data_IF_930473451263
#
_entry.id   IF_930473451263
#
_cell.length_a   1.000
_cell.length_b   1.000
_cell.length_c   1.000
_cell.angle_alpha   90.00
_cell.angle_beta   90.00
_cell.angle_gamma   90.00
#
_symmetry.space_group_name_H-M   'P 1'
#
loop_
_entity.id
_entity.type
_entity.pdbx_description
1 polymer ?
#
# COMPACT_ATOMS: atom_id res chain seq x y z
N UNK A 1 -17.89 1.84 -2.97
CA UNK A 1 -16.14 1.86 -3.07
C UNK A 1 -15.79 0.38 -3.58
N UNK A 2 -16.69 -0.72 -2.29
CA UNK A 2 -15.98 -2.14 -2.34
C UNK A 2 -16.79 -2.23 -3.50
N UNK A 3 -17.84 -2.07 -3.79
CA UNK A 3 -18.71 -2.78 -5.34
C UNK A 3 -17.69 -3.06 -6.21
N UNK A 4 -17.68 -1.46 -6.53
CA UNK A 4 -16.71 -1.22 -7.70
C UNK A 4 -15.07 -1.79 -7.94
N UNK A 5 -14.52 -2.24 -6.49
CA UNK A 5 -13.11 -3.12 -6.74
C UNK A 5 -13.50 -4.47 -7.44
N UNK A 6 -14.54 -5.10 -6.16
CA UNK A 6 -15.08 -6.16 -7.13
C UNK A 6 -15.28 -6.51 -8.52
N UNK A 7 -16.08 -5.34 -9.07
CA UNK A 7 -16.37 -5.48 -10.86
C UNK A 7 -15.05 -5.77 -11.46
N UNK A 8 -14.36 -4.86 -11.41
CA UNK A 8 -12.88 -4.81 -11.57
C UNK A 8 -12.19 -6.09 -11.85
N UNK A 9 -12.18 -7.30 -11.16
CA UNK A 9 -12.28 -8.28 -10.90
C UNK A 9 -13.14 -9.60 -10.90
N UNK A 10 -14.35 -9.38 -11.40
CA UNK A 10 -14.96 -10.26 -11.49
C UNK A 10 -15.65 -11.54 -12.17
N UNK A 11 -14.68 -12.28 -12.71
CA UNK A 11 -14.76 -12.71 -13.20
C UNK A 11 -14.31 -14.71 -12.79
N UNK A 12 -13.40 -14.51 -11.36
CA UNK A 12 -13.24 -15.35 -10.44
C UNK A 12 -14.03 -15.00 -9.11
N UNK A 13 -14.76 -16.55 -8.78
CA UNK A 13 -15.53 -16.57 -7.29
C UNK A 13 -14.06 -16.03 -6.83
N UNK A 14 -14.64 -15.13 -6.19
CA UNK A 14 -13.37 -14.00 -5.18
C UNK A 14 -13.18 -14.57 -4.15
N UNK A 15 -12.54 -15.39 -2.95
CA UNK A 15 -12.53 -14.84 -1.73
C UNK A 15 -12.61 -13.81 -0.78
N UNK A 16 -12.98 -12.95 -1.59
CA UNK A 16 -13.10 -11.55 -1.39
C UNK A 16 -13.97 -11.03 -0.50
N UNK A 17 -15.23 -11.78 0.03
CA UNK A 17 -16.33 -11.79 0.42
C UNK A 17 -16.23 -11.83 2.18
N UNK A 18 -15.30 -12.21 2.63
CA UNK A 18 -14.87 -12.61 3.92
C UNK A 18 -13.64 -12.39 4.50
N UNK A 19 -12.82 -12.55 3.71
CA UNK A 19 -11.41 -12.12 4.18
C UNK A 19 -10.60 -10.81 4.22
N UNK A 20 -11.39 -10.09 3.55
CA UNK A 20 -10.87 -8.36 3.47
C UNK A 20 -11.83 -7.72 5.08
N UNK A 21 -12.89 -7.95 5.40
CA UNK A 21 -13.34 -7.43 6.28
C UNK A 21 -13.08 -6.53 7.89
N UNK A 22 -11.92 -7.46 8.20
CA UNK A 22 -11.29 -6.91 9.03
C UNK A 22 -10.44 -5.86 8.77
N UNK A 23 -9.20 -6.57 7.84
CA UNK A 23 -8.30 -5.37 7.49
C UNK A 23 -9.16 -4.12 6.94
N UNK A 24 -10.31 -4.02 6.23
CA UNK A 24 -10.90 -2.66 6.05
C UNK A 24 -11.52 -2.08 7.25
N UNK A 25 -12.30 -3.13 8.19
CA UNK A 25 -12.45 -2.10 9.38
C UNK A 25 -11.49 -1.54 10.03
N UNK A 26 -10.10 -2.19 10.02
CA UNK A 26 -8.86 -1.84 10.38
C UNK A 26 -8.62 -0.88 9.93
N UNK A 27 -8.47 -0.40 8.92
CA UNK A 27 -8.40 0.42 7.98
C UNK A 27 -9.06 2.04 8.21
N UNK A 28 -10.76 1.72 8.25
CA UNK A 28 -11.19 3.03 8.49
C UNK A 28 -11.15 3.31 9.75
N UNK A 29 -11.05 2.21 11.22
CA UNK A 29 -10.84 3.05 12.24
C UNK A 29 -9.54 4.29 12.73
N UNK A 30 -10.13 4.89 13.39
CA UNK A 30 -8.75 5.65 13.68
C UNK A 30 -8.00 5.08 14.33
N UNK A 31 -8.36 4.33 15.15
CA UNK A 31 -7.34 3.95 16.43
C UNK A 31 -6.64 3.23 15.91
N UNK A 32 -6.00 2.65 14.48
CA UNK A 32 -5.10 1.87 13.87
C UNK A 32 -4.53 2.88 13.27
N UNK A 33 -3.41 3.33 13.32
CA UNK A 33 -2.25 4.07 12.05
C UNK A 33 -1.23 3.04 11.80
N UNK A 34 -1.17 1.66 12.06
CA UNK A 34 -0.26 0.54 10.81
C UNK A 34 -0.73 -0.58 11.36
N UNK A 35 -0.90 -0.67 9.98
CA UNK A 35 -1.50 -2.34 9.93
C UNK A 35 -0.49 -3.55 9.26
N UNK A 36 -0.36 -4.72 10.13
CA UNK A 36 0.77 -5.34 9.25
C UNK A 36 -0.62 -6.83 9.21
N UNK A 37 -0.39 -6.79 7.72
CA UNK A 37 -0.95 -7.64 7.10
C UNK A 37 -0.10 -8.88 6.18
N UNK A 38 -0.46 -10.00 7.17
CA UNK A 38 0.66 -11.17 6.88
C UNK A 38 -0.08 -11.81 6.30
N UNK A 39 -0.27 -12.63 5.03
CA UNK A 39 -1.08 -13.33 3.96
C UNK A 39 -0.09 -14.06 3.62
N UNK A 40 -0.57 -15.92 3.19
CA UNK A 40 -0.41 -16.58 1.93
C UNK A 40 0.17 -16.12 0.64
N UNK A 41 1.06 -16.23 -0.24
CA UNK A 41 0.85 -15.88 -1.48
C UNK A 41 -0.65 -16.15 -2.63
N UNK A 42 -0.65 -15.09 -3.03
CA UNK A 42 -1.47 -15.26 -4.31
C UNK A 42 -2.83 -15.04 -3.68
N UNK A 43 -2.91 -14.50 -2.19
CA UNK A 43 -4.18 -14.36 -1.35
C UNK A 43 -4.77 -12.39 -1.94
N UNK A 44 -4.19 -12.43 -2.96
CA UNK A 44 -4.51 -10.42 -3.37
C UNK A 44 -3.94 -9.36 -2.47
N UNK A 45 -3.11 -9.72 -1.68
CA UNK A 45 -2.58 -9.11 -0.52
C UNK A 45 -2.36 -7.50 -1.62
N UNK A 46 -1.53 -7.24 -2.62
CA UNK A 46 -1.49 -5.90 -3.67
C UNK A 46 -2.46 -5.82 -3.89
N UNK A 47 -3.56 -6.12 -4.19
CA UNK A 47 -5.11 -5.64 -5.33
C UNK A 47 -5.37 -4.90 -3.52
N UNK A 48 -5.60 -5.96 -2.72
CA UNK A 48 -6.20 -5.35 -1.87
C UNK A 48 -5.75 -4.00 -0.81
N UNK A 49 -4.50 -3.89 -1.04
CA UNK A 49 -3.46 -2.97 -0.80
C UNK A 49 -3.49 -1.48 -1.50
N UNK A 50 -3.90 -1.95 -3.09
CA UNK A 50 -4.57 -0.59 -4.31
C UNK A 50 -5.56 -0.15 -3.95
N UNK A 51 -6.22 -1.38 -3.87
CA UNK A 51 -7.78 -0.77 -3.36
C UNK A 51 -7.30 0.47 -2.50
N UNK A 52 -7.15 0.46 -0.79
CA UNK A 52 -7.11 1.00 0.41
C UNK A 52 -6.39 2.30 -0.21
N UNK A 53 -5.37 2.13 -1.21
CA UNK A 53 -4.71 2.98 -1.63
C UNK A 53 -6.00 4.02 -2.18
N UNK A 54 -6.31 4.00 -3.24
CA UNK A 54 -7.16 4.10 -4.13
C UNK A 54 -8.41 4.81 -3.28
N UNK A 55 -8.77 4.15 -2.43
CA UNK A 55 -9.99 4.85 -1.64
C UNK A 55 -9.59 5.82 -0.63
N UNK A 56 -8.14 6.05 -0.47
CA UNK A 56 -7.63 7.03 0.54
C UNK A 56 -7.34 8.06 -0.59
N UNK A 57 -6.69 8.45 -1.79
CA UNK A 57 -7.15 8.67 -2.42
C UNK A 57 -8.47 9.56 -3.27
N UNK A 58 -9.22 8.94 -3.14
CA UNK A 58 -10.82 9.79 -3.26
C UNK A 58 -11.29 10.24 -1.75
N UNK A 59 -11.30 9.82 -0.88
CA UNK A 59 -11.60 10.07 0.56
C UNK A 59 -11.02 11.13 1.01
N UNK A 60 -10.00 10.76 1.40
CA UNK A 60 -8.60 11.67 1.76
C UNK A 60 -7.44 12.07 1.21
N UNK A 61 -8.01 12.73 0.20
CA UNK A 61 -7.43 13.83 -1.05
C UNK A 61 -5.61 14.19 0.17
N UNK A 62 -4.85 13.11 -0.13
CA UNK A 62 -3.45 13.83 -0.10
C UNK A 62 -2.52 13.16 -0.47
N UNK A 63 -0.93 13.72 0.41
CA UNK A 63 0.00 12.63 -0.32
C UNK A 63 0.03 11.12 -0.03
N UNK A 64 0.16 10.40 -0.71
CA UNK A 64 0.21 9.10 -0.39
C UNK A 64 1.29 8.21 -1.23
N UNK A 65 1.78 7.54 -0.87
CA UNK A 65 3.03 6.42 -0.95
C UNK A 65 3.00 4.73 -1.35
N UNK A 66 3.41 4.73 -2.55
CA UNK A 66 3.17 3.10 -2.52
C UNK A 66 4.66 2.58 -3.05
N UNK A 67 5.10 1.82 -1.82
CA UNK A 67 7.08 1.58 -1.74
C UNK A 67 6.45 -0.47 -2.00
N UNK A 68 7.60 -0.65 -2.95
CA UNK A 68 7.62 -2.02 -3.06
C UNK A 68 9.22 -2.59 -3.57
N UNK A 69 9.72 -3.38 -3.14
CA UNK A 69 10.98 -3.78 -3.03
C UNK A 69 11.72 -3.20 -3.77
N UNK A 70 11.60 -3.11 -5.06
CA UNK A 70 12.59 -2.84 -6.13
C UNK A 70 11.68 -1.92 -7.07
N UNK A 71 12.57 -1.12 -8.20
CA UNK A 71 11.62 -0.03 -8.78
C UNK A 71 10.62 -0.87 -10.52
N UNK A 72 11.28 -2.25 -10.44
CA UNK A 72 10.56 -2.79 -11.87
C UNK A 72 9.41 -3.11 -11.11
N UNK A 73 9.15 -3.55 -10.20
CA UNK A 73 7.86 -3.96 -9.10
C UNK A 73 7.46 -2.69 -9.18
N UNK A 74 7.63 -1.31 -8.94
CA UNK A 74 6.53 -0.22 -8.70
C UNK A 74 6.33 -0.04 -9.99
N UNK A 75 6.71 0.07 -11.04
CA UNK A 75 6.33 0.44 -12.44
C UNK A 75 5.43 -0.81 -12.89
N UNK A 76 5.27 -1.64 -12.66
CA UNK A 76 4.44 -2.74 -12.95
C UNK A 76 3.26 -2.36 -11.98
N UNK A 77 3.42 -2.07 -10.56
CA UNK A 77 1.92 -1.76 -9.91
C UNK A 77 1.33 -0.75 -9.87
N UNK A 78 2.33 0.29 -10.13
CA UNK A 78 1.95 1.69 -10.37
C UNK A 78 0.87 1.48 -12.09
N UNK A 79 1.21 0.53 -13.32
CA UNK A 79 0.45 0.35 -13.96
C UNK A 79 -1.14 -0.28 -13.78
N UNK A 80 -1.27 -1.11 -12.93
CA UNK A 80 -2.24 -1.64 -12.36
C UNK A 80 -3.04 -0.64 -12.15
N UNK A 81 -2.56 0.35 -10.49
CA UNK A 81 -3.23 0.89 -10.10
C UNK A 81 -3.62 2.23 -11.18
N UNK A 82 -3.43 2.86 -11.97
CA UNK A 82 -3.54 3.68 -12.97
C UNK A 82 -4.75 3.03 -13.93
N UNK A 83 -4.74 1.48 -13.87
CA UNK A 83 -6.08 1.09 -14.89
C UNK A 83 -7.38 0.95 -13.77
N UNK A 84 -6.90 0.47 -12.60
CA UNK A 84 -8.06 0.65 -12.02
C UNK A 84 -8.33 2.25 -11.42
N UNK A 85 -8.00 3.42 -10.94
CA UNK A 85 -8.44 5.06 -11.46
C UNK A 85 -8.89 4.52 -12.67
N UNK A 86 -8.64 4.32 -14.04
CA UNK A 86 -9.40 4.53 -14.76
C UNK A 86 -10.43 4.24 -15.16
N UNK A 87 -10.76 3.00 -14.33
CA UNK A 87 -12.27 2.18 -13.56
C UNK A 87 -12.88 2.90 -13.14
N UNK A 88 -12.60 3.40 -11.99
CA UNK A 88 -12.88 4.24 -11.07
C UNK A 88 -13.67 5.69 -11.40
N UNK A 89 -15.16 5.71 -11.94
CA UNK A 89 -15.41 7.28 -12.04
C UNK A 89 -15.03 8.25 -11.44
N UNK A 90 -15.11 8.64 -9.92
CA UNK A 90 -14.68 9.55 -8.68
C UNK A 90 -13.59 9.78 -8.78
N UNK A 91 -12.54 8.93 -9.32
CA UNK A 91 -11.42 9.05 -9.63
C UNK A 91 -10.33 9.72 -11.11
N UNK A 92 -11.22 9.05 -11.80
CA UNK A 92 -10.88 9.17 -13.12
C UNK A 92 -11.76 10.99 -13.65
N UNK A 93 -12.65 11.41 -13.07
CA UNK A 93 -13.23 12.34 -12.94
C UNK A 93 -11.38 13.47 -12.17
N UNK A 94 -11.06 12.98 -11.78
CA UNK A 94 -9.77 14.01 -11.29
C UNK A 94 -8.48 13.53 -11.77
N UNK A 95 -8.43 13.05 -12.97
CA UNK A 95 -7.45 12.29 -13.78
C UNK A 95 -6.89 13.72 -14.76
N UNK A 96 -6.08 14.20 -14.45
CA UNK A 96 -5.93 15.42 -15.50
C UNK A 96 -5.95 15.07 -16.80
N UNK A 97 -6.56 16.08 -17.99
CA UNK A 97 -6.58 15.16 -19.65
C UNK A 97 -5.37 15.32 -19.99
N UNK A 98 -4.48 15.83 -19.55
CA UNK A 98 -3.00 16.50 -20.72
C UNK A 98 -2.04 15.83 -20.09
N UNK A 99 -1.55 15.49 -18.46
CA UNK A 99 -0.49 14.54 -18.29
C UNK A 99 -0.57 13.34 -18.19
N UNK A 100 0.78 13.02 -18.87
CA UNK A 100 1.62 11.98 -18.87
C UNK A 100 2.01 11.75 -17.77
N UNK A 101 1.16 10.08 -17.36
CA UNK A 101 0.93 9.83 -15.41
C UNK A 101 2.85 9.31 -15.97
N UNK A 102 3.39 9.79 -15.05
CA UNK A 102 5.13 9.12 -14.64
C UNK A 102 4.24 7.51 -14.37
N UNK A 103 5.28 6.65 -14.92
CA UNK A 103 5.64 5.39 -13.85
C UNK A 103 5.89 5.30 -12.60
N UNK A 104 5.88 6.53 -11.95
CA UNK A 104 6.62 6.05 -10.76
C UNK A 104 5.34 7.14 -10.01
N UNK A 105 4.61 7.99 -10.46
CA UNK A 105 3.99 9.02 -9.84
C UNK A 105 2.57 9.36 -10.60
N UNK A 106 1.28 9.06 -10.03
CA UNK A 106 0.10 9.75 -10.31
C UNK A 106 -0.34 10.89 -9.84
N UNK A 107 -0.76 11.58 -10.47
CA UNK A 107 -1.46 12.94 -10.17
C UNK A 107 -2.78 13.24 -10.28
N UNK A 108 -3.32 13.52 -9.60
CA UNK A 108 -4.59 13.39 -9.68
C UNK A 108 -5.14 15.23 -9.27
N UNK A 109 -6.12 15.84 -9.14
CA UNK A 109 -6.21 17.06 -8.78
C UNK A 109 -6.58 17.46 -7.42
N UNK A 110 -6.24 16.45 -6.64
CA UNK A 110 -6.39 16.62 -4.93
C UNK A 110 -5.69 15.12 -4.51
N UNK A 111 -5.20 14.97 -5.16
CA UNK A 111 -4.03 13.71 -4.57
C UNK A 111 -2.69 13.39 -5.29
N UNK A 112 -1.46 13.05 -4.64
CA UNK A 112 -0.16 12.72 -5.58
C UNK A 112 -0.05 10.97 -5.18
N UNK A 113 0.13 10.26 -5.63
CA UNK A 113 0.57 9.01 -5.57
C UNK A 113 2.38 9.02 -6.06
N UNK A 114 3.10 8.55 -5.04
CA UNK A 114 4.29 8.43 -5.16
C UNK A 114 4.73 6.98 -5.10
N UNK A 115 5.82 6.42 -6.19
CA UNK A 115 6.50 4.99 -5.87
C UNK A 115 7.60 5.46 -5.04
N UNK A 116 7.94 4.56 -4.76
CA UNK A 116 9.19 4.31 -3.71
C UNK A 116 9.95 2.85 -3.38
N UNK A 117 10.76 2.58 -3.03
CA UNK A 117 11.63 1.48 -3.15
C UNK A 117 12.92 1.53 -2.17
N UNK A 118 13.52 0.44 -1.50
CA UNK A 118 14.37 0.84 -0.28
C UNK A 118 15.49 1.76 -0.85
N UNK A 119 16.22 0.64 -2.33
CA UNK A 119 17.56 1.54 -2.91
C UNK A 119 17.29 2.52 -3.14
N UNK A 120 16.54 3.59 -3.26
CA UNK A 120 16.72 4.97 -3.83
C UNK A 120 16.50 5.55 -2.80
N UNK A 121 18.13 5.71 -2.60
CA UNK A 121 18.05 6.74 -1.27
C UNK A 121 17.28 8.29 -1.15
N UNK A 122 16.74 8.89 -2.06
CA UNK A 122 15.48 10.35 -1.83
C UNK A 122 14.54 9.70 -2.02
N UNK A 123 14.08 8.47 -2.55
CA UNK A 123 12.34 8.43 -2.97
C UNK A 123 11.68 7.99 -1.44
N UNK A 124 12.17 6.87 -0.74
CA UNK A 124 11.96 6.83 1.16
C UNK A 124 12.19 7.95 1.71
N UNK A 125 12.46 8.75 1.50
CA UNK A 125 13.04 9.95 1.98
C UNK A 125 13.08 11.25 2.01
N UNK A 126 12.22 12.02 0.77
CA UNK A 126 11.81 13.12 0.04
C UNK A 126 10.45 13.25 0.86
N UNK A 127 9.67 12.51 0.72
CA UNK A 127 8.21 13.10 0.70
C UNK A 127 7.56 12.93 2.38
N UNK A 128 6.68 14.24 2.83
CA UNK A 128 5.79 13.63 3.90
C UNK A 128 4.56 13.22 3.24
N UNK A 129 3.53 11.78 4.17
CA UNK A 129 2.92 11.21 3.20
C UNK A 129 2.08 11.02 4.88
N UNK A 130 0.40 11.16 4.13
CA UNK A 130 -0.84 10.95 4.84
C UNK A 130 -0.87 9.28 5.12
N UNK A 131 -0.64 8.59 3.70
CA UNK A 131 -1.28 7.26 3.75
C UNK A 131 -0.33 6.54 3.23
N UNK A 132 0.66 5.57 3.49
CA UNK A 132 1.37 4.52 2.89
C UNK A 132 1.12 3.07 2.90
N UNK A 133 1.31 2.35 1.96
CA UNK A 133 1.11 0.96 1.21
C UNK A 133 2.94 0.38 0.88
N UNK A 134 3.42 -0.47 1.94
CA UNK A 134 4.58 -1.53 2.01
C UNK A 134 4.14 -2.68 1.55
N UNK A 135 4.26 -2.80 0.33
CA UNK A 135 4.44 -4.27 -0.70
C UNK A 135 5.49 -5.20 -0.41
N UNK A 136 5.24 -6.10 -0.11
CA UNK A 136 6.06 -7.13 -0.10
C UNK A 136 7.62 -6.70 1.17
N UNK A 137 7.39 -6.10 2.44
CA UNK A 137 8.49 -5.77 2.98
C UNK A 137 9.35 -6.56 3.63
N UNK A 138 9.04 -8.16 3.70
CA UNK A 138 10.21 -8.95 3.62
C UNK A 138 11.57 -9.19 2.75
N UNK A 139 10.99 -8.77 1.43
CA UNK A 139 12.54 -8.39 0.44
C UNK A 139 12.81 -6.93 0.63
N UNK A 140 12.54 -6.19 1.20
CA UNK A 140 12.89 -4.98 1.76
C UNK A 140 14.57 -4.83 2.23
N UNK A 141 14.56 -5.69 2.97
CA UNK A 141 15.96 -5.98 3.66
C UNK A 141 16.49 -6.71 3.12
N UNK A 142 16.58 -7.34 1.72
CA UNK A 142 16.99 -8.09 0.72
C UNK A 142 18.11 -6.83 -0.23
N UNK A 143 17.46 -5.78 -0.14
CA UNK A 143 17.65 -4.77 -1.41
C UNK A 143 18.36 -3.76 -0.40
N UNK A 144 18.16 -3.47 0.95
CA UNK A 144 18.03 -2.34 1.56
C UNK A 144 19.97 -2.65 1.97
N UNK A 145 20.68 -1.61 1.62
CA UNK A 145 21.80 -1.40 2.00
C UNK A 145 21.91 -0.82 3.30
N UNK A 146 23.26 -1.87 4.22
CA UNK A 146 23.22 -1.71 5.45
C UNK A 146 23.47 -0.56 6.38
N UNK A 147 23.89 0.69 5.36
CA UNK A 147 24.53 2.01 5.77
C UNK A 147 23.12 2.98 6.34
N UNK A 148 21.75 2.67 5.75
CA UNK A 148 21.01 3.59 5.95
C UNK A 148 19.76 3.02 6.63
N UNK A 149 20.06 2.04 7.65
CA UNK A 149 18.67 1.81 8.80
C UNK A 149 17.75 1.04 8.32
N UNK A 150 16.74 1.13 9.08
CA UNK A 150 15.61 0.30 8.75
C UNK A 150 14.29 0.51 7.56
N UNK A 151 14.62 0.49 6.79
CA UNK A 151 13.84 0.69 5.58
C UNK A 151 12.38 0.84 5.67
N UNK A 152 11.88 -0.13 6.70
CA UNK A 152 10.45 0.08 7.30
C UNK A 152 10.07 1.02 8.07
N UNK A 153 11.45 1.32 9.17
CA UNK A 153 11.19 2.62 10.20
C UNK A 153 11.01 4.17 9.27
N UNK A 154 12.35 4.15 8.11
CA UNK A 154 12.46 5.55 7.36
C UNK A 154 10.89 5.23 6.70
N UNK A 155 10.83 4.63 6.18
CA UNK A 155 8.89 4.71 5.26
C UNK A 155 8.17 5.20 6.30
N UNK A 156 7.62 4.63 7.72
CA UNK A 156 6.58 4.87 8.66
C UNK A 156 7.05 6.35 9.03
N UNK A 157 8.05 6.64 9.21
CA UNK A 157 8.73 8.05 9.76
C UNK A 157 8.32 9.31 8.58
N UNK A 158 7.87 9.08 7.22
CA UNK A 158 7.53 9.60 6.49
C UNK A 158 6.09 10.15 6.78
N UNK A 159 4.82 10.04 7.68
CA UNK A 159 4.29 9.64 8.30
C UNK A 159 3.67 10.44 9.41
N UNK A 160 4.81 11.07 10.24
CA UNK A 160 5.01 11.75 11.48
C UNK A 160 3.98 13.01 11.55
N UNK A 161 4.23 13.78 10.99
CA UNK A 161 3.45 15.03 10.73
C UNK A 161 2.01 15.39 10.53
N UNK A 162 1.50 13.60 10.25
CA UNK A 162 -0.51 13.30 10.19
C UNK A 162 -0.67 12.72 11.23
N UNK A 163 -1.15 13.22 12.01
CA UNK A 163 -1.42 12.14 13.34
C UNK A 163 -2.16 11.24 12.99
N UNK A 164 -3.46 11.00 12.00
CA UNK A 164 -4.36 10.26 11.54
C UNK A 164 -3.86 9.43 10.13
N UNK A 165 -2.24 9.41 10.67
CA UNK A 165 -1.98 8.75 9.19
C UNK A 165 -1.94 7.04 9.67
N UNK A 166 -2.37 6.82 8.00
CA UNK A 166 -2.54 4.91 8.18
C UNK A 166 -1.19 4.19 6.93
N UNK A 167 -0.85 3.50 7.85
CA UNK A 167 0.25 2.31 6.99
C UNK A 167 -0.04 1.42 6.97
N UNK A 168 -0.29 0.61 5.77
CA UNK A 168 -0.66 -0.74 5.16
C UNK A 168 0.94 -1.66 5.35
N UNK A 169 1.27 -2.75 5.68
CA UNK A 169 2.53 -3.14 5.39
C UNK A 169 2.16 -4.49 5.38
N UNK A 170 2.18 -4.72 4.20
CA UNK A 170 2.27 -6.40 3.95
C UNK A 170 3.17 -7.38 3.25
N UNK A 171 3.34 -8.75 3.53
CA UNK A 171 4.16 -9.67 2.99
C UNK A 171 3.41 -11.24 3.58
N UNK A 172 4.56 -12.20 2.46
CA UNK A 172 4.02 -13.46 2.72
C UNK A 172 5.63 -13.55 3.40
N UNK A 173 5.35 -13.76 4.79
CA UNK A 173 6.49 -14.36 5.60
C UNK A 173 7.63 -15.03 4.86
N UNK A 174 9.09 -14.97 5.13
CA UNK A 174 10.02 -15.39 4.99
C UNK A 174 10.60 -16.75 5.61
N UNK A 175 11.55 -16.05 6.44
CA UNK A 175 12.10 -17.35 7.37
C UNK A 175 11.37 -16.81 8.99
N UNK A 176 10.92 -18.26 9.29
CA UNK A 176 10.61 -17.86 10.72
C UNK A 176 12.02 -17.09 11.59
N UNK A 177 11.28 -16.49 12.09
CA UNK A 177 11.93 -15.43 13.34
C UNK A 177 12.82 -14.35 12.86
N UNK A 178 12.92 -14.38 11.04
CA UNK A 178 13.98 -13.26 10.84
C UNK A 178 12.80 -12.52 9.77
N UNK A 179 11.37 -12.98 9.62
CA UNK A 179 10.48 -12.22 8.77
C UNK A 179 9.95 -10.65 9.22
N UNK A 180 9.83 -9.79 8.43
CA UNK A 180 10.04 -8.52 9.27
C UNK A 180 8.20 -8.02 9.58
N UNK A 181 7.24 -9.03 8.43
CA UNK A 181 5.59 -9.23 8.23
C UNK A 181 5.59 -9.63 9.41
N UNK A 182 6.24 -10.83 10.54
CA UNK A 182 6.03 -11.81 11.20
C UNK A 182 6.16 -10.81 12.58
N UNK A 183 7.37 -10.36 12.48
CA UNK A 183 7.64 -9.48 13.81
C UNK A 183 6.91 -8.10 13.80
N UNK A 184 6.82 -7.83 13.18
CA UNK A 184 5.42 -6.53 13.07
C UNK A 184 4.03 -7.38 13.71
N UNK A 185 3.48 -7.87 13.12
CA UNK A 185 2.39 -8.56 13.79
C UNK A 185 2.40 -9.26 15.00
N UNK A 186 3.56 -9.81 15.25
CA UNK A 186 3.50 -9.94 16.78
C UNK A 186 3.34 -8.60 17.87
N UNK A 187 4.69 -7.77 17.51
CA UNK A 187 4.26 -6.96 18.43
C UNK A 187 2.79 -5.89 18.25
N UNK A 188 1.80 -6.75 17.59
CA UNK A 188 0.63 -5.65 17.44
C UNK A 188 -0.58 -6.31 17.49
N UNK A 189 -1.70 -5.98 17.80
CA UNK A 189 -2.82 -6.39 18.41
C UNK A 189 -3.15 -7.55 17.89
N UNK A 190 -2.38 -8.32 17.28
CA UNK A 190 -2.38 -9.90 16.94
C UNK A 190 -3.86 -10.25 16.26
N UNK A 191 -4.55 -9.42 16.19
CA UNK A 191 -5.79 -10.13 15.19
C UNK A 191 -5.71 -11.11 14.01
N UNK A 192 -6.29 -12.30 14.51
CA UNK A 192 -6.02 -13.27 13.67
C UNK A 192 -7.54 -13.89 12.71
N UNK A 193 -7.64 -13.76 11.57
CA UNK A 193 -8.39 -14.17 10.62
C UNK A 193 -8.10 -15.51 10.24
N UNK A 194 -8.85 -16.77 10.28
CA UNK A 194 -9.07 -17.98 10.12
C UNK A 194 -9.71 -18.26 9.03
N UNK A 195 -9.82 -18.65 7.82
CA UNK A 195 -9.76 -18.92 6.64
C UNK A 195 -9.90 -19.83 6.37
#
# INVERSE_FOLDING_TARGET
FYSHVGEAFSEQQSPWVTAPQGPCWAWDSIQFRVIWLQWAARMFKTNFGLAMLQRSMDQRPEETMFATPDETNCKTVFGRLWKMIEHCPTLRGQAPISQRQSKLQIQLKRSVCHGAWPRGKSRLADKSIRVGHGNEIDKWFMEATSTEGDPIERFRKRGAEYPDRKFLLESTPSIRGRSAIETGRLQSTNHRYHV
#
